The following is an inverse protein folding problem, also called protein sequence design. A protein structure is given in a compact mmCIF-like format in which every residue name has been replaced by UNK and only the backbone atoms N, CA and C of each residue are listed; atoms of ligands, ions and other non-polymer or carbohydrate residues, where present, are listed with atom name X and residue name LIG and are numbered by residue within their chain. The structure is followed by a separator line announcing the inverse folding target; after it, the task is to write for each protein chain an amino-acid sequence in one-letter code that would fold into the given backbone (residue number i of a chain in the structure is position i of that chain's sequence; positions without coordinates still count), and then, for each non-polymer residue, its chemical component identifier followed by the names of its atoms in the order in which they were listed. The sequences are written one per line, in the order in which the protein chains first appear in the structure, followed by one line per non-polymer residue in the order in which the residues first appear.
data_IF_216744540768
#
_entry.id   IF_216744540768
#
_cell.length_a   1.000
_cell.length_b   1.000
_cell.length_c   1.000
_cell.angle_alpha   90.00
_cell.angle_beta   90.00
_cell.angle_gamma   90.00
#
_symmetry.space_group_name_H-M   'P 1'
#
loop_
_entity.id
_entity.type
_entity.pdbx_description
1 polymer ?
#
# COMPACT_ATOMS: atom_id res chain seq x y z
N UNK A 1 17.06 -6.44 30.31
CA UNK A 1 17.96 -6.43 29.34
C UNK A 1 17.72 -4.57 29.05
N UNK A 2 18.25 -3.89 29.00
CA UNK A 2 17.92 -2.76 29.04
C UNK A 2 18.00 -2.01 27.53
N UNK A 3 17.04 -0.90 27.04
CA UNK A 3 16.69 -0.61 25.24
C UNK A 3 18.46 0.17 25.57
N UNK A 4 19.21 0.83 24.64
CA UNK A 4 19.95 1.88 24.72
C UNK A 4 19.71 3.50 24.89
N UNK A 5 20.54 4.35 25.89
CA UNK A 5 19.79 5.37 26.45
C UNK A 5 19.91 6.44 25.25
N UNK A 6 20.14 5.90 23.85
CA UNK A 6 20.07 6.82 22.70
C UNK A 6 19.12 7.46 22.35
N UNK A 7 17.98 6.91 23.28
CA UNK A 7 15.96 7.32 22.28
C UNK A 7 15.50 8.21 23.28
N UNK A 8 16.04 7.99 24.52
CA UNK A 8 15.23 9.51 25.87
C UNK A 8 15.32 10.56 25.07
N UNK A 9 17.06 11.57 24.70
CA UNK A 9 17.21 12.24 24.62
C UNK A 9 16.60 13.56 23.15
N UNK A 10 15.72 12.52 22.35
CA UNK A 10 14.70 13.39 21.46
C UNK A 10 13.53 13.33 22.25
N UNK A 11 12.80 12.95 23.02
CA UNK A 11 11.50 13.20 23.80
C UNK A 11 11.49 14.22 25.04
N UNK A 12 12.93 14.92 24.73
CA UNK A 12 12.78 16.04 25.71
C UNK A 12 12.63 17.44 25.27
N UNK A 13 12.51 17.64 23.93
CA UNK A 13 12.67 18.62 23.03
C UNK A 13 11.36 19.20 22.44
N UNK A 14 10.46 18.99 22.32
CA UNK A 14 8.98 19.25 22.15
C UNK A 14 8.38 19.58 22.84
N UNK A 15 8.08 20.44 23.75
CA UNK A 15 7.11 21.48 24.74
C UNK A 15 5.84 21.22 24.20
N UNK A 16 4.48 21.01 24.50
CA UNK A 16 3.15 20.69 24.41
C UNK A 16 2.74 21.86 24.45
N UNK A 17 2.92 22.70 23.51
CA UNK A 17 1.71 24.36 23.37
C UNK A 17 2.32 24.85 22.64
N UNK A 18 2.00 25.16 20.90
CA UNK A 18 1.34 26.31 20.39
C UNK A 18 2.78 26.34 19.84
N UNK A 19 2.89 25.81 18.22
CA UNK A 19 3.46 26.53 17.37
C UNK A 19 2.31 26.29 15.78
N UNK A 20 1.89 27.15 15.32
CA UNK A 20 1.70 27.25 13.96
C UNK A 20 0.45 26.23 13.41
N UNK A 21 -1.08 26.66 12.79
CA UNK A 21 -1.43 27.16 12.12
C UNK A 21 -0.31 27.62 10.87
N UNK A 22 0.28 26.89 10.53
CA UNK A 22 0.42 26.42 9.08
C UNK A 22 -0.46 26.17 8.59
N UNK A 23 -0.94 26.67 7.63
CA UNK A 23 -1.96 26.85 6.34
C UNK A 23 -0.94 26.09 5.20
N UNK A 24 -0.12 25.03 5.84
CA UNK A 24 -0.29 24.68 4.60
C UNK A 24 -1.04 24.18 3.40
N UNK A 25 -1.57 25.05 2.80
CA UNK A 25 -2.50 24.40 2.02
C UNK A 25 -1.93 23.51 1.05
N UNK A 26 -2.21 21.91 1.40
CA UNK A 26 -1.96 20.36 1.07
C UNK A 26 -3.44 20.96 -0.40
N UNK A 27 -3.50 21.71 -1.39
CA UNK A 27 -3.28 21.45 -2.70
C UNK A 27 -2.42 20.06 -3.52
N UNK A 28 -2.70 18.88 -2.71
CA UNK A 28 -3.70 17.98 -3.75
C UNK A 28 -2.33 17.33 -5.31
N UNK A 29 -1.37 16.85 -4.94
CA UNK A 29 -1.27 15.90 -6.06
C UNK A 29 -0.32 15.41 -5.03
N UNK A 30 -0.61 14.09 -4.26
CA UNK A 30 -0.06 12.77 -4.70
C UNK A 30 0.02 12.24 -6.22
N UNK A 31 0.57 12.91 -7.20
CA UNK A 31 0.49 12.58 -8.51
C UNK A 31 1.01 11.08 -8.94
N UNK A 32 1.40 10.27 -7.77
CA UNK A 32 1.63 8.69 -7.86
C UNK A 32 0.40 8.03 -7.33
N UNK A 33 -0.72 8.75 -6.52
CA UNK A 33 -2.03 8.20 -6.20
C UNK A 33 -2.95 8.02 -7.65
N UNK A 34 -2.80 6.78 -8.42
CA UNK A 34 -3.37 6.03 -9.49
C UNK A 34 -5.18 6.09 -9.11
N UNK A 35 -6.24 6.38 -9.90
CA UNK A 35 -7.34 6.14 -9.69
C UNK A 35 -7.46 4.27 -10.30
N UNK A 36 -8.55 4.04 -9.95
CA UNK A 36 -8.75 2.66 -9.80
C UNK A 36 -8.47 1.43 -11.40
N UNK A 37 -8.32 2.78 -12.11
CA UNK A 37 -8.44 1.78 -13.53
C UNK A 37 -6.87 1.69 -13.91
N UNK A 38 -5.73 2.94 -13.41
CA UNK A 38 -4.37 2.80 -13.75
C UNK A 38 -3.65 2.21 -12.91
N UNK A 39 -4.31 1.84 -11.72
CA UNK A 39 -3.75 1.54 -10.37
C UNK A 39 -4.11 -0.25 -10.92
N UNK A 40 -4.89 -0.22 -11.23
CA UNK A 40 -5.24 -1.90 -12.01
C UNK A 40 -4.44 -2.51 -13.18
N UNK A 41 -4.27 -1.23 -13.97
CA UNK A 41 -3.51 -1.65 -15.05
C UNK A 41 -2.07 -2.41 -14.66
N UNK A 42 -1.31 -1.16 -14.05
CA UNK A 42 -0.02 -1.11 -13.60
C UNK A 42 0.16 -2.41 -12.45
N UNK A 43 -0.69 -2.97 -11.16
CA UNK A 43 -0.92 -4.13 -11.06
C UNK A 43 -0.66 -5.45 -11.85
N UNK A 44 -1.62 -5.09 -13.28
CA UNK A 44 -1.65 -6.25 -14.06
C UNK A 44 0.19 -6.44 -14.39
N UNK A 45 0.50 -5.32 -15.04
CA UNK A 45 1.95 -5.13 -15.64
C UNK A 45 2.85 -5.55 -15.15
N UNK A 46 2.98 -5.29 -13.01
CA UNK A 46 3.64 -6.29 -12.71
C UNK A 46 3.57 -7.47 -12.75
N UNK A 47 2.52 -8.40 -12.13
CA UNK A 47 2.29 -9.53 -12.60
C UNK A 47 3.01 -10.28 -13.33
N UNK A 48 2.92 -9.89 -14.65
CA UNK A 48 3.28 -10.36 -15.90
C UNK A 48 5.02 -10.18 -15.56
N UNK A 49 5.27 -9.32 -15.51
CA UNK A 49 6.84 -9.38 -15.01
C UNK A 49 7.55 -10.26 -14.23
N UNK A 50 6.95 -10.33 -12.84
CA UNK A 50 7.04 -11.11 -11.96
C UNK A 50 6.71 -12.73 -12.46
N UNK A 51 5.73 -12.93 -13.69
CA UNK A 51 5.51 -14.68 -14.18
C UNK A 51 6.88 -14.58 -14.89
N UNK A 52 7.64 -13.49 -15.69
CA UNK A 52 8.64 -13.76 -16.76
C UNK A 52 9.94 -14.14 -15.98
N UNK A 53 10.06 -12.65 -15.26
CA UNK A 53 11.26 -12.76 -14.14
C UNK A 53 11.43 -13.57 -12.93
N UNK A 54 10.84 -14.05 -12.34
CA UNK A 54 10.63 -14.42 -11.18
C UNK A 54 11.21 -13.59 -10.14
N UNK A 55 10.55 -12.41 -10.16
CA UNK A 55 11.33 -11.03 -9.40
C UNK A 55 10.13 -11.03 -8.79
N UNK A 56 9.83 -11.33 -7.16
CA UNK A 56 8.68 -11.22 -6.53
C UNK A 56 8.39 -9.85 -6.57
N UNK A 57 7.36 -9.28 -5.93
CA UNK A 57 6.67 -8.16 -5.82
C UNK A 57 5.20 -8.37 -4.39
N UNK A 58 5.46 -7.59 -3.94
CA UNK A 58 4.05 -7.27 -2.56
C UNK A 58 3.20 -6.17 -2.57
N UNK A 59 1.75 -6.68 -2.96
CA UNK A 59 1.03 -5.99 -2.68
C UNK A 59 -0.06 -5.62 -1.57
N UNK A 60 0.13 -4.72 -1.00
CA UNK A 60 -0.81 -4.40 0.19
C UNK A 60 -1.98 -4.31 -0.30
N UNK A 61 -3.21 -3.64 0.55
CA UNK A 61 -4.25 -3.81 0.13
C UNK A 61 -4.95 -2.71 1.75
N UNK A 62 -5.91 -1.93 1.85
CA UNK A 62 -5.45 -1.55 3.03
C UNK A 62 -7.23 -0.92 2.43
N UNK A 63 -7.68 -1.72 3.19
CA UNK A 63 -9.26 -1.52 3.49
C UNK A 63 -9.98 -0.39 4.40
N UNK A 64 -10.71 0.44 3.70
CA UNK A 64 -11.15 1.70 4.46
C UNK A 64 -12.52 1.63 4.43
N UNK A 65 -13.40 0.67 3.89
CA UNK A 65 -14.95 0.55 3.64
C UNK A 65 -15.18 1.07 4.99
N UNK A 66 -15.08 0.15 5.97
CA UNK A 66 -15.72 0.72 7.16
C UNK A 66 -15.42 2.18 8.15
N UNK A 67 -14.17 2.47 7.76
CA UNK A 67 -13.96 4.04 7.80
C UNK A 67 -14.89 4.93 7.28
N UNK A 68 -15.08 4.75 5.83
CA UNK A 68 -15.69 5.65 5.01
C UNK A 68 -17.01 5.82 5.37
N UNK A 69 -17.90 4.85 6.44
CA UNK A 69 -19.11 4.89 6.79
C UNK A 69 -19.50 5.25 7.80
N UNK A 70 -18.25 6.03 8.54
CA UNK A 70 -18.28 6.86 9.61
C UNK A 70 -17.70 8.66 9.64
N UNK A 71 -17.13 8.97 8.75
CA UNK A 71 -16.48 10.04 8.70
C UNK A 71 -16.64 10.65 7.15
N UNK A 72 -16.23 12.16 7.22
CA UNK A 72 -16.35 12.64 5.88
C UNK A 72 -15.49 12.23 5.08
N UNK A 73 -15.89 11.26 3.97
CA UNK A 73 -15.29 10.56 2.93
C UNK A 73 -14.10 11.50 2.30
N UNK A 74 -14.21 12.90 1.99
CA UNK A 74 -12.95 13.57 1.03
C UNK A 74 -12.00 14.16 2.07
N UNK A 75 -12.23 14.57 3.22
CA UNK A 75 -11.45 14.93 4.31
C UNK A 75 -10.66 13.70 4.57
N UNK A 76 -11.14 12.38 5.11
CA UNK A 76 -10.66 11.15 5.38
C UNK A 76 -9.54 10.75 4.24
N UNK A 77 -9.97 10.55 3.03
CA UNK A 77 -9.08 10.49 2.01
C UNK A 77 -7.77 11.18 1.79
N UNK A 78 -8.22 12.22 2.04
CA UNK A 78 -7.01 13.36 1.85
C UNK A 78 -6.03 13.25 3.27
N UNK A 79 -6.87 12.58 4.22
CA UNK A 79 -5.81 12.74 5.16
C UNK A 79 -4.83 11.29 5.32
N UNK A 80 -5.46 10.11 4.99
CA UNK A 80 -4.72 8.91 4.34
C UNK A 80 -4.16 8.90 3.91
N UNK A 81 -4.18 9.96 2.45
CA UNK A 81 -2.99 9.55 1.44
C UNK A 81 -1.45 10.19 2.28
N UNK A 82 -2.02 11.42 2.37
CA UNK A 82 -0.88 12.65 3.15
C UNK A 82 0.04 11.55 4.54
N UNK A 83 -0.85 10.95 5.06
CA UNK A 83 -0.45 9.77 6.05
C UNK A 83 0.87 8.43 5.61
N UNK A 84 0.53 8.38 4.48
CA UNK A 84 1.34 7.32 3.56
C UNK A 84 2.09 7.62 2.93
N UNK A 85 2.66 8.88 2.34
CA UNK A 85 3.38 9.72 1.79
C UNK A 85 4.90 9.33 2.84
N UNK A 86 5.02 9.59 3.44
CA UNK A 86 6.47 9.29 3.93
C UNK A 86 6.62 8.01 4.50
N UNK A 87 5.76 6.94 4.39
CA UNK A 87 6.06 5.40 4.55
C UNK A 87 6.68 5.04 3.55
N UNK A 88 5.90 5.49 1.92
CA UNK A 88 6.33 4.80 0.82
C UNK A 88 7.74 5.31 -0.01
N UNK A 89 8.70 4.22 -0.87
CA UNK A 89 9.57 4.60 -1.67
C UNK A 89 8.88 5.87 -2.72
N UNK A 90 9.89 6.56 -3.70
CA UNK A 90 9.13 7.09 -5.00
C UNK A 90 8.73 6.21 -5.89
N UNK A 91 9.42 5.15 -6.16
CA UNK A 91 9.47 3.80 -6.82
C UNK A 91 7.68 3.16 -6.41
N UNK A 92 7.26 3.23 -5.27
CA UNK A 92 6.50 2.43 -4.93
C UNK A 92 5.17 2.75 -5.43
N UNK A 93 4.38 1.78 -6.24
CA UNK A 93 2.89 2.58 -6.95
C UNK A 93 1.95 2.36 -5.89
N UNK A 94 0.83 3.20 -6.05
CA UNK A 94 -0.18 3.66 -4.94
C UNK A 94 -1.25 3.93 -5.39
N UNK A 95 -2.50 3.65 -5.17
CA UNK A 95 -4.01 3.70 -6.20
C UNK A 95 -5.44 3.30 -5.69
N UNK A 96 -6.21 3.60 -6.18
CA UNK A 96 -7.50 2.79 -5.94
C UNK A 96 -7.28 1.48 -6.34
N UNK A 97 -7.80 0.63 -5.21
CA UNK A 97 -7.64 -1.64 -5.74
C UNK A 97 -9.37 -0.87 -5.98
N UNK A 98 -10.26 -0.81 -5.00
CA UNK A 98 -11.74 -0.41 -5.20
C UNK A 98 -12.05 0.81 -5.16
N UNK A 99 -12.47 1.72 -5.68
CA UNK A 99 -12.91 2.91 -5.45
C UNK A 99 -13.55 3.53 -4.33
N UNK A 100 -13.11 4.13 -3.26
CA UNK A 100 -13.25 4.54 -2.34
C UNK A 100 -13.42 3.62 -1.30
N UNK A 101 -13.14 2.01 -1.66
CA UNK A 101 -13.25 1.06 -0.34
C UNK A 101 -12.19 0.52 -0.13
N UNK A 102 -10.76 0.46 -0.87
CA UNK A 102 -9.61 0.04 -0.53
C UNK A 102 -8.56 0.55 -1.39
N UNK A 103 -7.50 1.04 -0.58
CA UNK A 103 -5.90 1.55 -1.28
C UNK A 103 -5.23 0.49 -1.98
N UNK A 104 -4.68 0.28 -2.74
CA UNK A 104 -3.68 -0.47 -3.33
C UNK A 104 -2.25 -0.25 -3.14
N UNK A 105 -1.15 -0.85 -2.04
CA UNK A 105 0.17 -0.22 -2.60
C UNK A 105 1.10 -1.57 -3.33
N UNK A 106 1.70 -0.92 -4.30
CA UNK A 106 2.75 -2.06 -5.04
C UNK A 106 4.12 -1.66 -4.34
N UNK A 107 4.85 -2.82 -3.97
CA UNK A 107 6.42 -2.78 -3.30
C UNK A 107 7.05 -3.45 -3.91
N UNK A 108 7.65 -2.78 -5.12
CA UNK A 108 8.78 -4.07 -6.38
C UNK A 108 9.93 -3.88 -5.90
N UNK A 109 11.07 -4.57 -6.00
CA UNK A 109 11.99 -4.79 -6.12
C UNK A 109 12.53 -5.04 -4.66
N UNK A 110 11.94 -6.34 -4.03
CA UNK A 110 11.89 -6.63 -2.87
C UNK A 110 13.75 -7.38 -2.43
N UNK A 111 13.98 -7.12 -1.50
CA UNK A 111 15.12 -8.28 -0.65
C UNK A 111 14.60 -9.88 -0.13
N UNK A 112 15.52 -11.08 -0.44
CA UNK A 112 14.95 -12.18 -0.38
C UNK A 112 14.09 -12.53 1.17
N UNK A 113 13.97 -11.17 2.10
CA UNK A 113 13.35 -11.68 2.99
C UNK A 113 12.38 -11.22 3.36
N UNK A 114 10.86 -11.62 3.21
CA UNK A 114 9.51 -11.00 2.89
C UNK A 114 9.20 -10.97 3.80
N UNK A 115 8.81 -11.69 5.21
CA UNK A 115 8.20 -11.86 6.11
C UNK A 115 8.63 -10.61 6.80
N UNK A 116 9.56 -10.32 7.08
CA UNK A 116 10.57 -9.11 7.89
C UNK A 116 9.95 -7.86 6.95
N UNK A 117 10.12 -7.81 6.24
CA UNK A 117 9.53 -6.82 5.08
C UNK A 117 8.20 -6.16 5.48
N UNK A 118 7.47 -7.28 5.37
CA UNK A 118 5.79 -6.77 5.40
C UNK A 118 5.48 -6.37 6.86
N UNK A 119 6.35 -7.05 7.85
CA UNK A 119 6.15 -6.28 9.29
C UNK A 119 6.48 -4.65 9.55
N UNK A 120 7.71 -4.81 8.96
CA UNK A 120 8.88 -3.31 8.62
C UNK A 120 7.33 -2.22 7.77
N UNK A 121 7.12 -2.57 7.23
CA UNK A 121 6.42 -1.88 5.93
C UNK A 121 4.88 -1.70 6.57
N UNK A 122 3.78 -2.50 7.30
CA UNK A 122 3.24 -2.12 8.27
C UNK A 122 3.37 -1.61 9.72
N UNK A 123 3.91 -1.51 10.35
CA UNK A 123 4.60 -0.45 11.23
C UNK A 123 5.11 0.55 10.81
N UNK A 124 5.99 1.17 9.64
CA UNK A 124 5.87 2.45 9.16
C UNK A 124 4.45 3.33 9.14
N UNK A 125 3.37 2.28 7.96
CA UNK A 125 2.51 2.91 7.66
C UNK A 125 1.77 2.97 9.30
N UNK A 126 1.14 2.23 10.18
CA UNK A 126 0.55 2.49 11.07
C UNK A 126 1.19 3.28 12.02
N UNK A 127 2.56 3.80 12.28
CA UNK A 127 3.08 4.69 13.03
C UNK A 127 2.83 6.01 12.68
N UNK A 128 2.85 6.16 10.95
CA UNK A 128 2.79 7.31 10.57
C UNK A 128 0.76 7.56 10.85
N UNK A 129 0.52 6.90 10.74
CA UNK A 129 -0.95 6.83 11.16
C UNK A 129 -1.48 7.55 12.33
N UNK A 130 -1.18 6.56 13.38
CA UNK A 130 -1.23 7.36 14.67
C UNK A 130 -0.73 8.39 14.82
N UNK A 131 0.12 9.02 14.22
CA UNK A 131 0.75 10.79 14.19
C UNK A 131 -0.37 11.79 13.60
N UNK A 132 -1.49 10.62 12.76
CA UNK A 132 -1.88 11.88 11.81
C UNK A 132 -3.54 11.73 12.02
N UNK A 133 -3.76 10.53 12.28
CA UNK A 133 -5.29 10.00 12.28
C UNK A 133 -5.92 10.12 13.45
N UNK A 134 -7.04 9.94 13.62
CA UNK A 134 -7.88 9.63 15.02
C UNK A 134 -7.69 8.03 15.07
N UNK A 135 -7.04 8.22 16.17
CA UNK A 135 -7.32 6.26 17.05
C UNK A 135 -8.76 5.57 16.54
N UNK A 136 -9.59 6.27 16.51
CA UNK A 136 -11.15 5.54 15.68
C UNK A 136 -11.05 5.02 14.50
N UNK A 137 -10.09 6.01 13.64
CA UNK A 137 -10.21 5.83 12.18
C UNK A 137 -9.40 4.65 11.84
N UNK A 138 -8.05 4.93 13.04
CA UNK A 138 -7.37 3.31 12.50
C UNK A 138 -7.98 1.99 12.81
N UNK A 139 -8.48 2.03 13.89
CA UNK A 139 -9.73 0.83 14.44
C UNK A 139 -10.60 -0.12 12.71
N UNK A 140 -10.58 1.13 11.61
CA UNK A 140 -11.51 0.87 11.02
C UNK A 140 -10.67 0.47 9.98
N UNK A 141 -9.46 0.22 9.66
CA UNK A 141 -8.83 0.20 8.56
C UNK A 141 -8.72 -1.28 8.84
N UNK A 142 -8.58 -1.98 7.89
CA UNK A 142 -8.04 -3.58 7.97
C UNK A 142 -6.82 -3.79 7.09
N UNK A 143 -5.93 -4.62 6.71
CA UNK A 143 -5.20 -4.53 5.41
C UNK A 143 -4.87 -6.06 5.37
N UNK A 144 -4.41 -6.83 4.21
CA UNK A 144 -3.98 -7.45 3.73
C UNK A 144 -2.71 -7.55 2.42
N UNK A 145 -1.80 -8.60 2.72
CA UNK A 145 -0.86 -8.81 1.71
C UNK A 145 -0.91 -9.90 0.87
N UNK A 146 -0.35 -9.55 -0.11
CA UNK A 146 -0.35 -10.25 -1.48
C UNK A 146 0.79 -10.54 -1.87
N UNK A 147 1.25 -11.77 -2.21
CA UNK A 147 2.82 -12.42 -2.78
C UNK A 147 2.32 -12.64 -4.34
N UNK A 148 3.03 -12.27 -5.13
CA UNK A 148 3.65 -12.66 -6.22
C UNK A 148 4.98 -12.87 -6.70
N UNK A 149 4.80 -13.77 -7.33
CA UNK A 149 3.89 -15.05 -7.87
C UNK A 149 3.34 -15.62 -6.53
N UNK A 150 1.73 -15.87 -6.86
CA UNK A 150 1.13 -16.66 -6.33
C UNK A 150 2.06 -18.00 -5.68
N UNK A 151 1.46 -18.75 -4.31
CA UNK A 151 2.05 -20.33 -4.27
C UNK A 151 1.20 -20.72 -4.99
N UNK A 152 1.59 -21.82 -5.41
CA UNK A 152 0.59 -23.10 -6.23
C UNK A 152 -0.55 -23.61 -5.46
N UNK A 153 -1.92 -22.78 -5.55
CA UNK A 153 -3.15 -23.14 -5.15
C UNK A 153 -3.31 -22.31 -4.43
N UNK A 154 -2.64 -20.78 -4.21
CA UNK A 154 -3.58 -19.77 -3.77
C UNK A 154 -4.12 -18.93 -4.62
N UNK A 155 -5.53 -18.83 -5.02
CA UNK A 155 -6.45 -18.22 -5.71
C UNK A 155 -6.47 -16.25 -5.32
N UNK A 156 -5.84 -15.51 -5.78
CA UNK A 156 -6.23 -14.17 -5.76
C UNK A 156 -7.25 -14.16 -6.87
N UNK A 157 -8.57 -14.23 -5.68
CA UNK A 157 -10.00 -13.94 -6.39
C UNK A 157 -9.97 -12.15 -6.87
N UNK A 158 -9.39 -12.02 -8.18
CA UNK A 158 -9.93 -10.84 -8.69
C UNK A 158 -9.96 -11.26 -10.46
N UNK A 159 -11.20 -11.96 -10.10
CA UNK A 159 -11.55 -12.06 -11.46
C UNK A 159 -11.49 -11.47 -12.74
N UNK A 160 -11.57 -10.40 -12.69
CA UNK A 160 -11.28 -8.96 -13.89
C UNK A 160 -9.73 -8.47 -14.16
N UNK A 161 -8.75 -9.14 -13.18
CA UNK A 161 -7.32 -9.34 -13.31
C UNK A 161 -7.07 -10.43 -14.33
N UNK A 162 -7.59 -11.88 -13.54
CA UNK A 162 -7.66 -13.08 -13.86
C UNK A 162 -8.54 -13.28 -15.65
N UNK A 163 -9.07 -12.47 -16.06
CA UNK A 163 -9.92 -12.85 -17.31
C UNK A 163 -9.42 -12.77 -18.60
N UNK A 164 -7.81 -12.14 -18.51
CA UNK A 164 -6.53 -12.28 -19.47
C UNK A 164 -5.47 -13.48 -19.42
N UNK A 165 -6.07 -14.62 -18.94
CA UNK A 165 -5.30 -15.77 -19.23
C UNK A 165 -5.34 -15.50 -20.71
N UNK A 166 -3.67 -15.36 -21.46
CA UNK A 166 -3.22 -15.35 -22.37
C UNK A 166 -4.02 -16.31 -23.92
N UNK A 167 -4.47 -16.04 -25.02
CA UNK A 167 -5.11 -17.12 -25.86
C UNK A 167 -4.13 -17.77 -26.32
N UNK A 168 -2.81 -17.45 -26.11
CA UNK A 168 -1.87 -18.09 -26.41
C UNK A 168 -1.27 -19.79 -26.49
N UNK A 169 -1.90 -19.89 -25.96
CA UNK A 169 -1.67 -21.29 -25.37
C UNK A 169 -2.21 -22.33 -26.64
N UNK A 170 -2.67 -21.62 -27.98
CA UNK A 170 -2.74 -22.67 -29.11
C UNK A 170 -1.26 -23.35 -29.40
N UNK A 171 -1.75 -24.88 -29.57
CA UNK A 171 -1.21 -25.32 -30.39
C UNK A 171 0.74 -25.95 -30.29
N UNK A 172 1.21 -26.54 -29.38
CA UNK A 172 1.93 -27.65 -29.55
C UNK A 172 2.53 -28.39 -30.97
N UNK A 173 2.67 -27.65 -32.24
CA UNK A 173 2.96 -28.43 -33.06
C UNK A 173 4.53 -28.74 -32.95
N UNK A 174 4.55 -30.50 -33.08
CA UNK A 174 5.77 -31.33 -32.83
C UNK A 174 6.42 -31.11 -34.33
N UNK A 175 7.57 -30.81 -34.49
CA UNK A 175 8.22 -30.39 -36.00
C UNK A 175 8.56 -32.30 -36.09
N UNK A 176 8.37 -32.60 -36.99
CA UNK A 176 8.80 -33.75 -37.71
C UNK A 176 9.97 -33.66 -38.21
#
# INVERSE_FOLDING_TARGET
MNLPEMVLEIKSLVSPGSVMKLAVSAHDNDYMFYNEAHFRYMLRIERMRTERSKKPFILLLLNISKLMSISCQEETIACIKTALIPSLREVDIRGWYDKHHTIGIIFTEMAVDHDNFMELVIYKIYDRFYERLDSDWIKNIDYSFHHFPEAVGASFNDELLNRNHYPDKTSSVPYG
#
